data_IF_274080127796
#
_entry.id   IF_274080127796
#
_cell.length_a   1.000
_cell.length_b   1.000
_cell.length_c   1.000
_cell.angle_alpha   90.00
_cell.angle_beta   90.00
_cell.angle_gamma   90.00
#
_symmetry.space_group_name_H-M   'P 1'
#
loop_
_entity.id
_entity.type
_entity.pdbx_description
1 polymer ?
#
# COMPACT_ATOMS: atom_id res chain seq x y z
N UNK A 1 -16.08 7.20 15.85
CA UNK A 1 -16.50 6.84 14.28
C UNK A 1 -17.99 7.45 14.52
N UNK A 2 -18.41 8.66 13.40
CA UNK A 2 -19.79 8.71 12.77
C UNK A 2 -20.07 7.79 11.71
N UNK A 3 -21.27 7.09 11.90
CA UNK A 3 -22.07 6.66 10.48
C UNK A 3 -22.78 7.22 10.17
N UNK A 4 -23.17 7.72 9.11
CA UNK A 4 -24.40 8.50 8.89
C UNK A 4 -24.73 7.66 7.52
N UNK A 5 -26.43 7.30 7.23
CA UNK A 5 -26.69 6.62 6.31
C UNK A 5 -27.99 7.23 5.52
N UNK A 6 -27.65 7.48 4.18
CA UNK A 6 -28.50 8.21 3.44
C UNK A 6 -29.36 7.58 2.53
N UNK A 7 -30.75 7.35 2.39
CA UNK A 7 -31.19 7.03 1.53
C UNK A 7 -31.32 7.92 0.03
N UNK A 8 -31.47 7.29 -1.16
CA UNK A 8 -31.66 7.95 -2.40
C UNK A 8 -30.34 8.95 -2.75
N UNK A 9 -29.02 9.30 -2.03
CA UNK A 9 -28.28 9.91 -2.40
C UNK A 9 -26.70 9.34 -3.39
N UNK A 10 -26.80 10.10 -4.21
CA UNK A 10 -24.98 9.53 -5.15
C UNK A 10 -24.09 9.56 -4.43
N UNK A 11 -22.82 8.92 -4.80
CA UNK A 11 -21.55 8.92 -3.73
C UNK A 11 -20.96 10.02 -4.13
N UNK A 12 -21.30 11.01 -5.37
CA UNK A 12 -20.82 12.38 -5.62
C UNK A 12 -21.29 13.79 -4.90
N UNK A 13 -22.94 13.11 -4.37
CA UNK A 13 -23.66 14.08 -3.35
C UNK A 13 -23.20 14.06 -2.03
N UNK A 14 -22.97 12.16 -1.67
CA UNK A 14 -22.14 12.43 -0.39
C UNK A 14 -21.19 13.01 -0.05
N UNK A 15 -19.91 12.85 -1.06
CA UNK A 15 -18.57 13.36 -1.00
C UNK A 15 -18.96 15.04 -0.87
N UNK A 16 -19.41 15.81 -1.29
CA UNK A 16 -19.84 17.09 -1.17
C UNK A 16 -20.34 17.02 0.07
N UNK A 17 -21.64 16.97 0.69
CA UNK A 17 -21.64 16.62 1.95
C UNK A 17 -20.68 16.44 2.99
N UNK A 18 -19.66 15.71 2.87
CA UNK A 18 -19.28 15.01 3.62
C UNK A 18 -17.62 15.98 3.62
N UNK A 19 -17.49 16.61 2.58
CA UNK A 19 -16.10 17.45 2.17
C UNK A 19 -16.86 18.70 2.79
N UNK A 20 -17.82 19.47 2.80
CA UNK A 20 -18.44 20.73 3.68
C UNK A 20 -18.30 20.58 5.14
N UNK A 21 -18.59 19.57 5.82
CA UNK A 21 -18.25 18.78 7.20
C UNK A 21 -16.77 19.06 7.56
N UNK A 22 -16.01 18.68 6.28
CA UNK A 22 -14.59 18.63 6.25
C UNK A 22 -14.21 19.85 6.63
N UNK A 23 -14.63 20.95 6.51
CA UNK A 23 -14.25 22.21 5.91
C UNK A 23 -14.36 22.82 7.54
N UNK A 24 -15.78 22.68 7.86
CA UNK A 24 -16.05 23.23 8.61
C UNK A 24 -15.66 22.86 10.17
N UNK A 25 -14.83 21.54 10.11
CA UNK A 25 -13.85 21.29 11.25
C UNK A 25 -12.32 21.40 11.03
N UNK A 26 -11.88 22.43 9.93
CA UNK A 26 -10.77 22.74 9.87
C UNK A 26 -9.68 21.46 9.41
N UNK A 27 -10.31 21.01 8.61
CA UNK A 27 -9.98 19.05 8.14
C UNK A 27 -9.63 17.87 9.03
N UNK A 28 -9.70 18.31 10.34
CA UNK A 28 -9.33 17.58 11.42
C UNK A 28 -10.27 15.98 11.32
N UNK A 29 -11.51 16.23 10.42
CA UNK A 29 -12.43 15.06 10.15
C UNK A 29 -11.95 14.28 8.65
N UNK A 30 -12.23 12.86 8.95
CA UNK A 30 -11.66 12.58 7.29
C UNK A 30 -12.77 11.05 7.39
N UNK A 31 -13.50 11.34 6.16
CA UNK A 31 -14.30 10.85 5.72
C UNK A 31 -14.22 9.62 4.48
N UNK A 32 -14.42 8.35 4.19
CA UNK A 32 -14.82 7.33 3.11
C UNK A 32 -16.58 7.59 2.75
N UNK A 33 -16.62 7.50 1.83
CA UNK A 33 -17.96 7.43 1.40
C UNK A 33 -18.51 6.03 0.36
N UNK A 34 -18.99 4.86 0.16
CA UNK A 34 -19.47 4.06 -0.81
C UNK A 34 -21.47 4.00 -0.52
N UNK A 35 -21.54 3.75 -1.81
CA UNK A 35 -23.12 3.62 -2.17
C UNK A 35 -23.38 1.62 -2.27
N UNK A 36 -24.59 1.42 -1.79
CA UNK A 36 -25.31 0.14 -2.18
C UNK A 36 -25.83 0.27 -2.75
N UNK A 37 -26.14 -0.41 -4.19
CA UNK A 37 -26.34 -0.31 -4.99
C UNK A 37 -27.68 -1.28 -5.51
N UNK A 38 -27.66 -2.62 -4.44
CA UNK A 38 -28.48 -3.61 -4.33
C UNK A 38 -28.79 -4.26 -3.50
N UNK A 39 -30.27 -4.83 -3.39
CA UNK A 39 -30.23 -6.03 -1.95
C UNK A 39 -28.92 -6.82 -1.46
N UNK A 40 -28.65 -7.21 -2.39
CA UNK A 40 -27.99 -8.48 -2.46
C UNK A 40 -26.59 -8.44 -1.16
N UNK A 41 -26.03 -6.74 -1.35
CA UNK A 41 -24.90 -6.30 -0.65
C UNK A 41 -25.62 -6.01 0.46
N UNK A 42 -24.45 -6.74 1.94
CA UNK A 42 -24.74 -6.42 3.06
C UNK A 42 -24.60 -5.09 3.41
N UNK A 43 -24.99 -4.03 4.10
CA UNK A 43 -24.71 -3.10 4.77
C UNK A 43 -24.04 -3.37 5.76
N UNK A 44 -23.57 -4.18 5.90
CA UNK A 44 -22.75 -4.39 7.46
C UNK A 44 -21.04 -4.59 6.67
N UNK A 45 -21.19 -5.28 5.47
CA UNK A 45 -19.86 -5.28 4.64
C UNK A 45 -19.55 -3.83 4.35
N UNK A 46 -20.54 -3.32 3.75
CA UNK A 46 -20.05 -1.93 3.38
C UNK A 46 -19.68 -1.04 4.14
N UNK A 47 -20.40 -1.27 5.52
CA UNK A 47 -19.86 -0.38 6.55
C UNK A 47 -18.10 -1.11 6.61
N UNK A 48 -17.86 -1.93 6.66
CA UNK A 48 -16.43 -2.93 6.88
C UNK A 48 -15.57 -2.41 5.76
N UNK A 49 -15.99 -2.23 4.91
CA UNK A 49 -15.33 -1.44 3.66
C UNK A 49 -15.30 -0.47 3.98
N UNK A 50 -16.19 0.38 3.63
CA UNK A 50 -15.81 2.09 4.14
C UNK A 50 -15.11 2.31 5.24
N UNK A 51 -15.34 1.55 6.05
CA UNK A 51 -14.16 1.86 7.59
C UNK A 51 -13.00 1.63 7.57
N UNK A 52 -12.39 0.59 6.60
CA UNK A 52 -11.36 -0.24 6.03
C UNK A 52 -10.44 0.89 5.32
N UNK A 53 -11.04 1.39 4.18
CA UNK A 53 -10.94 2.42 3.29
C UNK A 53 -10.65 3.94 4.31
N UNK A 54 -11.59 4.22 5.30
CA UNK A 54 -11.15 5.24 5.79
C UNK A 54 -9.91 5.27 6.94
N UNK A 55 -9.34 4.13 7.07
CA UNK A 55 -8.40 3.84 8.34
C UNK A 55 -7.46 4.06 7.34
N UNK A 56 -7.29 3.55 6.19
CA UNK A 56 -6.49 3.75 4.99
C UNK A 56 -5.88 4.78 5.05
N UNK A 57 -6.75 5.92 4.52
CA UNK A 57 -7.18 7.15 4.15
C UNK A 57 -6.39 7.69 5.08
N UNK A 58 -6.54 7.40 6.39
CA UNK A 58 -6.16 8.19 8.17
C UNK A 58 -4.21 7.94 8.03
N UNK A 59 -4.00 6.42 7.24
CA UNK A 59 -2.58 6.21 7.83
C UNK A 59 -1.68 7.02 6.46
N UNK A 60 -2.11 7.18 5.38
CA UNK A 60 -1.54 8.25 4.18
C UNK A 60 -1.96 9.66 4.43
N UNK A 61 -2.41 10.09 5.30
CA UNK A 61 -3.06 11.97 5.58
C UNK A 61 -2.25 11.83 6.70
N UNK A 62 -0.69 12.84 6.64
CA UNK A 62 0.07 13.32 7.67
C UNK A 62 -0.30 14.19 8.90
N UNK A 63 -1.85 14.17 9.01
CA UNK A 63 -2.28 15.07 10.04
C UNK A 63 -2.72 14.31 11.24
N UNK A 64 -2.25 12.93 11.14
CA UNK A 64 -3.05 11.61 12.08
C UNK A 64 -1.75 10.93 12.88
N UNK A 65 -2.17 11.14 14.41
CA UNK A 65 -1.27 10.14 15.08
C UNK A 65 -0.83 9.08 15.12
N UNK A 66 -1.46 8.01 13.71
CA UNK A 66 -0.81 7.19 13.27
C UNK A 66 0.01 7.47 12.06
N UNK A 67 -0.04 8.56 11.41
CA UNK A 67 1.27 8.70 10.56
C UNK A 67 2.66 8.78 11.53
N UNK A 68 2.26 9.61 12.82
CA UNK A 68 3.92 9.93 13.10
C UNK A 68 4.24 8.41 13.25
N UNK A 69 3.64 7.66 13.36
CA UNK A 69 4.23 6.09 13.68
C UNK A 69 4.89 5.49 12.17
N UNK A 70 4.19 5.72 11.43
CA UNK A 70 4.44 5.37 10.01
C UNK A 70 5.47 6.05 9.51
N UNK A 71 5.75 7.69 9.56
CA UNK A 71 6.83 8.56 9.88
C UNK A 71 8.11 8.24 10.37
N UNK A 72 7.65 7.60 11.75
CA UNK A 72 9.55 6.91 12.63
C UNK A 72 9.31 5.05 11.64
N UNK A 73 8.48 4.74 11.52
CA UNK A 73 9.11 3.20 10.42
C UNK A 73 9.77 3.90 9.38
N UNK A 74 9.51 5.50 8.38
CA UNK A 74 9.88 5.64 7.38
C UNK A 74 11.54 5.84 7.58
N UNK A 75 11.59 6.38 8.65
CA UNK A 75 12.91 7.29 9.04
C UNK A 75 13.87 5.97 9.17
N UNK A 76 12.98 4.73 9.88
CA UNK A 76 13.94 3.69 10.25
C UNK A 76 14.64 3.48 9.48
N UNK A 77 13.86 2.81 7.73
CA UNK A 77 14.18 2.39 7.03
C UNK A 77 15.44 3.22 6.36
N UNK A 78 14.78 4.37 6.10
CA UNK A 78 16.21 5.36 5.68
C UNK A 78 17.18 5.19 5.94
N UNK A 79 17.33 5.02 7.57
CA UNK A 79 18.32 5.21 8.01
C UNK A 79 19.23 3.81 7.52
N UNK A 80 18.42 2.98 7.34
CA UNK A 80 18.74 1.62 6.89
C UNK A 80 19.72 1.51 5.66
N UNK A 81 18.90 2.16 5.06
CA UNK A 81 18.86 2.33 3.13
C UNK A 81 19.34 3.28 2.66
N UNK A 82 20.07 4.17 2.51
CA UNK A 82 20.61 5.11 2.05
C UNK A 82 19.93 5.48 0.28
N UNK A 83 19.47 4.50 -0.28
CA UNK A 83 18.37 4.96 -1.50
C UNK A 83 17.03 5.06 -1.71
N UNK A 84 16.74 4.50 -0.06
CA UNK A 84 15.17 4.48 -0.21
C UNK A 84 14.31 5.74 -0.31
N UNK A 85 14.89 6.61 -0.16
CA UNK A 85 13.95 8.08 0.63
C UNK A 85 13.73 8.37 -1.51
N UNK A 86 14.21 8.47 -2.51
CA UNK A 86 14.23 8.67 -3.51
C UNK A 86 13.64 7.47 -4.67
N UNK A 87 14.12 6.48 -3.96
CA UNK A 87 13.07 5.31 -4.52
C UNK A 87 11.93 5.45 -4.01
N UNK A 88 11.48 5.57 -2.95
CA UNK A 88 10.26 5.48 -2.45
C UNK A 88 9.17 6.86 -3.12
N UNK A 89 9.94 8.10 -2.92
CA UNK A 89 9.39 9.23 -3.49
C UNK A 89 8.89 8.54 -5.39
N UNK A 90 9.65 7.79 -6.02
CA UNK A 90 9.63 7.74 -7.23
C UNK A 90 8.18 6.65 -7.41
N UNK A 91 8.59 5.57 -6.51
CA UNK A 91 7.66 4.21 -7.01
C UNK A 91 5.80 5.35 -6.32
N UNK A 92 5.69 5.77 -5.45
CA UNK A 92 4.49 6.56 -5.07
C UNK A 92 3.86 7.00 -6.10
N UNK A 93 5.01 8.50 -6.33
CA UNK A 93 4.53 9.03 -7.85
C UNK A 93 4.24 8.41 -9.08
N UNK A 94 4.66 7.19 -9.37
CA UNK A 94 4.63 6.17 -10.35
C UNK A 94 3.29 5.77 -10.03
N UNK A 95 3.67 4.59 -9.08
CA UNK A 95 1.93 3.95 -8.34
C UNK A 95 0.53 4.74 -8.57
N UNK A 96 1.08 5.77 -8.11
CA UNK A 96 -0.44 7.02 -8.24
C UNK A 96 -0.59 7.29 -9.96
N UNK A 97 0.08 7.24 -10.50
CA UNK A 97 -0.28 7.91 -11.89
C UNK A 97 -0.65 6.91 -12.65
N UNK A 98 0.27 5.36 -12.19
CA UNK A 98 -0.67 3.91 -12.69
C UNK A 98 -1.68 3.26 -12.69
N UNK A 99 -1.97 3.88 -11.07
CA UNK A 99 -3.76 3.48 -10.56
C UNK A 99 -4.37 4.29 -11.32
N UNK A 100 -4.39 5.19 -11.44
CA UNK A 100 -5.58 6.75 -12.30
C UNK A 100 -5.62 5.84 -13.52
N UNK A 101 -4.56 5.36 -14.21
CA UNK A 101 -5.15 5.32 -15.79
C UNK A 101 -5.44 3.57 -15.69
N UNK A 102 -5.42 3.32 -14.71
CA UNK A 102 -6.34 1.74 -14.31
C UNK A 102 -7.61 1.49 -14.41
N UNK A 103 -7.90 2.88 -13.12
CA UNK A 103 -8.96 3.42 -13.12
C UNK A 103 -9.08 2.46 -11.53
N UNK A 104 -8.35 2.72 -10.57
CA UNK A 104 -8.24 2.16 -9.37
C UNK A 104 -9.13 2.80 -8.49
N UNK A 105 -10.31 2.04 -8.07
CA UNK A 105 -11.28 2.70 -6.59
C UNK A 105 -10.28 3.63 -5.59
N UNK A 106 -10.90 4.31 -5.22
CA UNK A 106 -9.65 5.55 -3.89
C UNK A 106 -8.96 4.35 -3.05
N UNK A 107 -10.12 3.16 -2.97
CA UNK A 107 -9.63 2.42 -2.02
C UNK A 107 -8.17 1.03 -2.11
N UNK A 108 -8.73 0.74 -3.44
CA UNK A 108 -7.43 0.12 -4.48
C UNK A 108 -6.18 1.39 -4.07
N UNK A 109 -6.33 2.17 -4.67
CA UNK A 109 -5.53 3.61 -5.31
C UNK A 109 -4.64 4.00 -3.43
N UNK A 110 -5.58 4.05 -2.28
CA UNK A 110 -5.15 3.94 -1.40
C UNK A 110 -4.04 3.30 -0.67
N UNK A 111 -4.48 1.80 -0.92
CA UNK A 111 -3.24 0.26 -0.61
C UNK A 111 -2.42 0.57 -1.13
N UNK A 112 -2.23 0.75 -3.15
CA UNK A 112 -1.24 1.42 -3.84
C UNK A 112 -0.19 2.18 -3.23
N UNK A 113 -0.88 3.54 -2.51
CA UNK A 113 0.09 4.36 -2.19
C UNK A 113 0.69 3.74 -0.76
N UNK A 114 0.53 3.42 0.19
CA UNK A 114 0.70 2.30 1.05
C UNK A 114 2.00 1.69 1.07
N UNK A 115 1.21 0.78 -0.38
CA UNK A 115 2.57 -0.58 -0.47
C UNK A 115 3.94 0.42 -1.37
N UNK A 116 3.16 0.96 -1.71
CA UNK A 116 4.71 1.96 -2.50
C UNK A 116 5.39 2.69 -1.63
N UNK A 117 4.83 3.14 -0.18
CA UNK A 117 5.60 3.55 1.24
C UNK A 117 6.50 2.41 1.48
N UNK A 118 5.84 1.29 2.05
CA UNK A 118 6.15 -0.03 3.00
C UNK A 118 6.30 -1.41 2.32
N UNK A 119 6.84 -1.11 1.16
CA UNK A 119 7.22 -3.01 0.41
C UNK A 119 8.60 -3.37 1.19
N UNK A 120 9.24 -2.56 1.27
CA UNK A 120 10.37 -2.66 1.64
C UNK A 120 10.65 -2.85 3.33
N UNK A 121 9.49 -2.64 4.18
CA UNK A 121 9.51 -2.77 5.77
C UNK A 121 9.96 -3.38 6.29
N UNK A 122 10.71 -5.04 6.05
CA UNK A 122 11.13 -5.65 6.46
C UNK A 122 12.88 -5.88 6.21
N UNK A 123 13.04 -4.64 4.96
CA UNK A 123 14.88 -4.56 5.05
C UNK A 123 15.21 -4.33 6.51
N UNK A 124 14.50 -3.82 7.78
CA UNK A 124 15.03 -3.23 8.75
C UNK A 124 15.26 -4.65 9.78
N UNK A 125 14.86 -5.59 9.32
CA UNK A 125 15.29 -7.13 9.55
C UNK A 125 16.19 -7.51 8.75
N UNK A 126 17.23 -7.01 8.26
CA UNK A 126 17.74 -7.77 7.25
C UNK A 126 19.61 -7.09 7.66
N UNK A 127 20.55 -7.69 7.98
CA UNK A 127 21.65 -7.16 8.74
C UNK A 127 22.29 -6.37 7.55
N UNK A 128 22.92 -5.33 8.21
CA UNK A 128 23.59 -4.11 7.51
C UNK A 128 24.65 -4.09 6.65
N UNK A 129 25.33 -4.85 7.09
CA UNK A 129 26.49 -5.55 6.24
C UNK A 129 26.40 -6.02 5.00
N UNK A 130 24.81 -6.88 5.04
CA UNK A 130 24.34 -7.70 3.29
C UNK A 130 23.70 -6.20 2.83
N UNK A 131 22.79 -5.40 3.45
CA UNK A 131 22.12 -4.24 2.90
C UNK A 131 22.85 -3.74 2.01
N UNK A 132 24.12 -2.66 3.04
CA UNK A 132 24.91 -1.91 2.55
C UNK A 132 26.15 -2.49 1.94
N UNK A 133 26.57 -3.58 1.11
CA UNK A 133 27.47 -4.49 0.47
C UNK A 133 27.86 -3.81 -0.38
N UNK A 134 29.23 -3.32 -0.41
CA UNK A 134 30.04 -3.17 -2.09
C UNK A 134 29.96 -4.21 -2.54
N UNK A 135 29.23 -4.66 -3.74
CA UNK A 135 29.72 -5.64 -4.85
C UNK A 135 28.32 -6.55 -4.46
N UNK A 136 28.85 -7.93 -5.28
CA UNK A 136 27.96 -8.40 -5.31
C UNK A 136 27.15 -9.74 -4.28
N UNK A 137 26.26 -9.93 -3.73
CA UNK A 137 25.64 -10.96 -2.83
C UNK A 137 26.01 -12.14 -3.13
N UNK A 138 26.65 -12.84 -1.95
CA UNK A 138 26.85 -14.53 -2.21
C UNK A 138 25.47 -15.45 -2.27
N UNK A 139 25.32 -16.57 -2.84
CA UNK A 139 23.96 -16.89 -2.77
C UNK A 139 23.50 -16.80 -1.66
N UNK A 140 24.22 -17.92 -0.18
CA UNK A 140 23.22 -17.29 1.18
C UNK A 140 23.10 -16.14 1.24
N UNK A 141 23.64 -14.50 1.19
CA UNK A 141 23.39 -13.40 1.90
C UNK A 141 22.29 -13.16 0.33
N UNK A 142 21.94 -13.64 -0.35
CA UNK A 142 20.74 -13.67 -1.40
C UNK A 142 19.58 -14.15 -0.38
N UNK A 143 19.92 -15.12 0.04
CA UNK A 143 19.06 -15.83 0.94
C UNK A 143 17.83 -14.53 1.90
N UNK A 144 19.17 -14.41 2.62
CA UNK A 144 19.00 -13.16 3.68
C UNK A 144 18.51 -12.19 3.31
N UNK A 145 18.97 -11.63 2.30
CA UNK A 145 18.24 -10.36 1.39
C UNK A 145 16.94 -10.76 1.41
N UNK A 146 16.33 -11.67 0.54
CA UNK A 146 15.13 -11.99 -0.22
C UNK A 146 14.28 -12.43 1.14
N UNK A 147 14.50 -12.61 2.77
CA UNK A 147 13.83 -12.69 3.69
C UNK A 147 13.19 -11.23 4.25
N UNK A 148 13.13 -10.48 3.41
CA UNK A 148 13.08 -9.11 3.80
C UNK A 148 11.52 -8.83 3.59
N UNK A 149 10.79 -10.04 2.50
CA UNK A 149 9.70 -10.22 2.21
C UNK A 149 8.67 -10.13 3.45
N UNK A 150 9.35 -11.72 3.64
CA UNK A 150 8.62 -12.68 5.03
C UNK A 150 8.50 -11.77 6.53
N UNK A 151 9.71 -11.16 6.70
CA UNK A 151 9.70 -9.88 7.53
C UNK A 151 8.83 -9.07 7.38
N UNK A 152 8.59 -8.09 6.47
CA UNK A 152 7.82 -7.34 6.17
C UNK A 152 6.65 -7.47 6.18
N UNK A 153 6.08 -9.07 5.92
CA UNK A 153 4.65 -9.59 5.95
C UNK A 153 4.25 -9.78 7.48
N UNK A 154 5.39 -10.19 8.49
CA UNK A 154 5.22 -10.33 9.92
C UNK A 154 5.02 -8.91 10.73
N UNK A 155 5.86 -8.00 9.93
CA UNK A 155 5.40 -6.79 10.28
C UNK A 155 3.99 -6.32 10.11
N UNK A 156 3.69 -5.78 8.79
CA UNK A 156 2.05 -5.82 8.86
C UNK A 156 1.37 -6.58 9.31
N UNK A 157 1.78 -7.66 8.97
CA UNK A 157 0.15 -8.64 9.49
C UNK A 157 0.42 -8.57 10.95
N UNK A 158 1.03 -8.08 11.93
CA UNK A 158 0.99 -8.13 13.39
C UNK A 158 0.08 -6.48 13.80
N UNK A 159 0.43 -5.75 12.86
CA UNK A 159 -0.11 -4.29 12.76
C UNK A 159 -1.93 -4.47 11.98
N UNK A 160 -2.90 -4.49 12.48
CA UNK A 160 -4.11 -4.23 12.57
C UNK A 160 -4.33 -3.35 11.30
N UNK A 161 -4.00 -2.07 10.89
CA UNK A 161 -3.81 -1.18 10.12
C UNK A 161 -3.26 -1.42 8.77
N UNK A 162 -1.86 -2.21 8.37
CA UNK A 162 -1.50 -2.72 8.16
C UNK A 162 -1.42 -3.93 7.18
N UNK A 163 -2.25 -5.07 8.15
CA UNK A 163 -2.56 -6.02 7.77
C UNK A 163 -3.45 -5.93 6.22
N UNK A 164 -3.94 -5.49 6.05
CA UNK A 164 -4.62 -5.26 4.56
C UNK A 164 -3.63 -4.79 3.12
N UNK A 165 -2.51 -4.91 3.35
CA UNK A 165 -1.15 -4.96 2.45
C UNK A 165 -0.27 -5.51 2.88
N UNK A 166 -0.27 -6.47 3.64
CA UNK A 166 0.50 -7.53 4.13
C UNK A 166 0.20 -8.72 2.99
N UNK A 167 -0.07 -9.14 2.18
CA UNK A 167 -0.15 -9.83 0.88
C UNK A 167 0.91 -9.70 0.06
N UNK A 168 0.43 -8.07 -0.01
CA UNK A 168 1.15 -7.16 -1.31
C UNK A 168 2.76 -6.92 -0.76
N UNK A 169 3.03 -6.94 0.31
CA UNK A 169 4.00 -6.74 0.81
C UNK A 169 4.84 -8.35 0.68
N UNK A 170 4.01 -9.07 0.93
CA UNK A 170 4.91 -10.59 0.77
C UNK A 170 5.03 -10.43 -0.59
N UNK A 171 4.44 -10.21 -1.58
CA UNK A 171 4.36 -10.96 -3.18
C UNK A 171 4.95 -9.33 -4.37
N UNK A 172 5.28 -8.76 -3.63
CA UNK A 172 5.82 -7.66 -4.54
C UNK A 172 7.40 -7.78 -5.40
N UNK A 173 7.73 -9.30 -4.96
CA UNK A 173 9.07 -9.13 -6.08
C UNK A 173 8.58 -10.58 -6.60
N UNK A 174 7.33 -11.30 -6.94
CA UNK A 174 6.59 -11.28 -7.71
C UNK A 174 6.87 -11.53 -9.02
N UNK A 175 6.99 -12.22 -10.22
CA UNK A 175 6.99 -11.81 -11.25
C UNK A 175 6.07 -12.36 -12.35
N UNK A 176 5.19 -11.65 -13.32
CA UNK A 176 4.02 -12.58 -14.23
C UNK A 176 4.82 -13.54 -14.82
N UNK A 177 6.11 -13.80 -14.94
CA UNK A 177 6.65 -14.70 -15.63
C UNK A 177 6.67 -16.34 -14.68
N UNK A 178 6.64 -16.01 -13.47
CA UNK A 178 6.56 -17.00 -12.52
C UNK A 178 8.06 -17.27 -11.58
N UNK A 179 9.14 -16.47 -12.04
CA UNK A 179 10.41 -16.31 -11.51
C UNK A 179 10.79 -15.26 -10.37
N UNK A 180 9.40 -14.94 -9.70
CA UNK A 180 9.94 -14.28 -8.42
C UNK A 180 10.33 -14.81 -7.49
N UNK A 181 9.99 -14.01 -6.58
CA UNK A 181 9.95 -14.70 -4.69
C UNK A 181 8.98 -14.16 -4.06
N UNK A 182 8.33 -15.00 -2.65
CA UNK A 182 9.12 -16.12 -2.51
C UNK A 182 8.47 -17.29 -2.81
N UNK A 183 6.89 -17.18 -3.24
CA UNK A 183 6.05 -18.02 -4.01
C UNK A 183 6.41 -18.90 -5.18
N UNK A 184 6.89 -17.63 -6.21
CA UNK A 184 6.43 -17.96 -7.49
C UNK A 184 5.36 -17.80 -8.31
N UNK A 185 4.64 -17.23 -7.70
CA UNK A 185 3.30 -16.73 -8.19
C UNK A 185 3.73 -16.30 -9.46
N UNK A 186 2.53 -16.36 -10.76
CA UNK A 186 2.53 -16.26 -11.85
C UNK A 186 1.34 -15.31 -12.85
N UNK A 187 1.06 -14.47 -13.07
CA UNK A 187 0.39 -13.67 -13.63
C UNK A 187 -0.83 -12.94 -12.92
N UNK A 188 -2.35 -13.48 -12.53
CA UNK A 188 -3.62 -13.08 -11.94
C UNK A 188 -3.34 -13.58 -10.52
N UNK A 189 -2.18 -14.64 -10.14
CA UNK A 189 -2.55 -14.95 -8.68
C UNK A 189 -1.37 -14.08 -7.77
N UNK A 190 -0.70 -12.87 -8.38
CA UNK A 190 -0.36 -11.92 -8.08
C UNK A 190 -1.06 -11.09 -7.21
N UNK A 191 -1.12 -10.26 -6.02
CA UNK A 191 -2.06 -8.54 -5.74
C UNK A 191 -2.06 -8.41 -6.70
N UNK A 192 -2.92 -7.96 -7.25
CA UNK A 192 -2.97 -6.61 -8.09
C UNK A 192 -2.35 -5.43 -7.50
N UNK A 193 -1.94 -4.80 -6.57
CA UNK A 193 -1.14 -3.69 -5.52
C UNK A 193 0.41 -4.50 -6.17
N UNK A 194 0.63 -5.53 -6.04
CA UNK A 194 2.31 -5.82 -6.08
C UNK A 194 2.32 -5.75 -7.65
N UNK A 195 1.68 -6.17 -8.77
CA UNK A 195 1.44 -6.41 -9.67
C UNK A 195 1.73 -4.97 -10.48
N UNK A 196 1.53 -4.45 -9.72
CA UNK A 196 1.40 -2.10 -10.21
C UNK A 196 2.44 -1.74 -9.56
N UNK A 197 3.55 -2.59 -8.68
CA UNK A 197 4.48 -1.44 -8.09
C UNK A 197 5.24 -1.97 -8.88
N UNK A 198 6.07 -3.45 -9.49
CA UNK A 198 6.74 -3.65 -10.63
C UNK A 198 7.00 -3.34 -12.01
N UNK A 199 5.23 -2.26 -12.00
CA UNK A 199 5.31 -1.70 -13.74
C UNK A 199 5.83 -2.80 -14.57
N UNK A 200 5.01 -4.14 -13.96
CA UNK A 200 4.86 -5.32 -14.86
C UNK A 200 3.31 -5.10 -15.44
N UNK A 201 2.20 -4.16 -15.58
CA UNK A 201 1.44 -4.08 -16.46
C UNK A 201 1.57 -4.31 -17.72
N UNK A 202 1.22 -5.40 -18.81
CA UNK A 202 1.10 -5.90 -19.93
C UNK A 202 1.32 -5.03 -20.99
N UNK A 203 1.79 -3.86 -21.09
CA UNK A 203 2.00 -2.35 -21.62
C UNK A 203 3.21 -1.40 -21.59
N UNK A 204 4.11 -2.15 -21.38
CA UNK A 204 5.55 -1.16 -21.72
C UNK A 204 5.77 -0.60 -21.04
N UNK A 205 5.86 -0.35 -19.57
CA UNK A 205 6.88 0.63 -18.67
C UNK A 205 7.67 -0.62 -18.01
N UNK A 206 9.05 -0.86 -18.41
CA UNK A 206 10.02 -1.37 -17.63
C UNK A 206 10.39 -0.70 -16.58
N UNK A 207 10.06 -0.83 -15.66
CA UNK A 207 11.13 -0.22 -14.44
C UNK A 207 12.10 -1.06 -13.64
N UNK A 208 13.14 -0.63 -14.06
CA UNK A 208 14.29 -2.03 -13.77
C UNK A 208 15.04 -0.98 -12.26
N UNK A 209 13.67 -1.05 -11.40
CA UNK A 209 14.44 -0.30 -10.01
C UNK A 209 15.18 -1.61 -9.12
N UNK A 210 15.21 -2.50 -9.45
CA UNK A 210 15.73 -3.86 -8.51
C UNK A 210 16.73 -4.57 -8.73
N UNK A 211 18.33 -3.92 -9.07
CA UNK A 211 19.47 -4.81 -9.38
C UNK A 211 20.47 -3.68 -8.83
#
# INVERSE_FOLDING_TARGET
HLIALCSRSSEDEMAVCAGKLKEKFDGSIQYAVSVVEDETHSIVESIRNTTKAMRTKKLVDSKSIHSDMLVSLIRALEECDSDTEHHVRRTQIMGAELGKRIELSDIQQSRLSLLCLLHDIGKIGVPMEILNKPGKLTDEEWKIMRSHVEKGYDIANSNVELKQIAEEIRHHHERWDGKGYPDGLKGEEIPLSAQTEQGEYTGTVTCNCCC
#
